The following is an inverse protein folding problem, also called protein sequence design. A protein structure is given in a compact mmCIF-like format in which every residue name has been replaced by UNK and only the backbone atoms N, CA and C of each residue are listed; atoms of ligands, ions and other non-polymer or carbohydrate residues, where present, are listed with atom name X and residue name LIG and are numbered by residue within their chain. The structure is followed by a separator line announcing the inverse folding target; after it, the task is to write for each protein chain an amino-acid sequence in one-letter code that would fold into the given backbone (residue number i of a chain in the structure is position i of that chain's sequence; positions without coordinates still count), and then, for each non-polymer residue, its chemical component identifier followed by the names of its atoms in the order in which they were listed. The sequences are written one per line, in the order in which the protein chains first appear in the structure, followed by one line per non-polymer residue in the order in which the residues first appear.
data_IF_212415350016
#
_entry.id   IF_212415350016
#
_cell.length_a   1.000
_cell.length_b   1.000
_cell.length_c   1.000
_cell.angle_alpha   90.00
_cell.angle_beta   90.00
_cell.angle_gamma   90.00
#
_symmetry.space_group_name_H-M   'P 1'
#
loop_
_entity.id
_entity.type
_entity.pdbx_description
1 polymer ?
#
# COMPACT_ATOMS: atom_id res chain seq x y z
N UNK A 1 -16.04 -3.68 -26.52
CA UNK A 1 -14.98 -4.65 -26.30
C UNK A 1 -15.27 -5.92 -25.98
N UNK A 2 -16.75 -6.51 -25.44
CA UNK A 2 -17.03 -7.73 -25.03
C UNK A 2 -17.41 -8.45 -25.82
N UNK A 3 -17.83 -7.51 -26.77
CA UNK A 3 -18.65 -8.72 -28.30
C UNK A 3 -17.38 -9.32 -28.78
N UNK A 4 -15.94 -8.75 -28.87
CA UNK A 4 -14.98 -8.68 -29.35
C UNK A 4 -13.67 -10.03 -28.85
N UNK A 5 -14.31 -10.71 -27.98
CA UNK A 5 -13.76 -11.69 -27.04
C UNK A 5 -14.55 -12.58 -26.64
N UNK A 6 -16.24 -12.85 -27.67
CA UNK A 6 -16.75 -13.54 -26.73
C UNK A 6 -17.19 -14.09 -26.19
N UNK A 7 -17.38 -12.73 -24.67
CA UNK A 7 -17.10 -12.79 -22.81
C UNK A 7 -18.49 -13.03 -22.44
N UNK A 8 -18.84 -13.88 -21.85
CA UNK A 8 -19.74 -14.82 -21.48
C UNK A 8 -20.01 -14.58 -20.34
N UNK A 9 -18.77 -14.17 -19.11
CA UNK A 9 -19.24 -13.45 -17.80
C UNK A 9 -17.57 -12.41 -18.02
N UNK A 10 -18.03 -11.53 -16.72
CA UNK A 10 -17.31 -10.56 -16.55
C UNK A 10 -17.91 -10.59 -14.75
N UNK A 11 -16.01 -10.14 -14.24
CA UNK A 11 -16.16 -10.73 -13.28
C UNK A 11 -15.20 -9.70 -12.44
N UNK A 12 -15.73 -8.78 -11.11
CA UNK A 12 -14.46 -7.96 -10.32
C UNK A 12 -14.66 -8.21 -8.60
N UNK A 13 -13.43 -7.99 -8.30
CA UNK A 13 -13.62 -8.40 -6.97
C UNK A 13 -14.36 -7.11 -6.00
N UNK A 14 -14.40 -7.22 -4.84
CA UNK A 14 -14.67 -5.95 -4.17
C UNK A 14 -13.94 -5.26 -3.75
N UNK A 15 -12.75 -5.42 -3.68
CA UNK A 15 -11.36 -4.57 -3.68
C UNK A 15 -10.68 -4.25 -4.96
N UNK A 16 -10.10 -3.13 -5.01
CA UNK A 16 -9.49 -2.47 -6.29
C UNK A 16 -8.68 -1.35 -5.84
N UNK A 17 -7.88 -0.74 -6.23
CA UNK A 17 -7.17 0.58 -6.21
C UNK A 17 -7.83 1.71 -7.29
N UNK A 18 -8.75 1.21 -8.04
CA UNK A 18 -9.55 2.29 -8.22
C UNK A 18 -10.89 1.61 -8.59
N UNK A 19 -11.99 2.35 -8.42
CA UNK A 19 -13.23 1.97 -8.63
C UNK A 19 -14.22 2.24 -9.58
N UNK A 20 -13.25 3.44 -10.33
CA UNK A 20 -14.08 3.86 -11.56
C UNK A 20 -13.69 2.71 -12.65
N UNK A 21 -14.35 1.61 -12.72
CA UNK A 21 -13.97 0.87 -13.96
C UNK A 21 -15.38 0.51 -15.05
N UNK A 22 -15.78 1.00 -16.18
CA UNK A 22 -16.56 1.23 -16.90
C UNK A 22 -17.50 -0.25 -16.75
N UNK A 23 -18.36 -0.22 -16.06
CA UNK A 23 -19.39 -1.16 -15.64
C UNK A 23 -20.75 -1.42 -16.77
N UNK A 24 -20.66 -0.29 -17.55
CA UNK A 24 -22.47 0.06 -17.94
C UNK A 24 -22.61 -0.93 -18.79
N UNK A 25 -21.69 -1.21 -19.72
CA UNK A 25 -21.78 -2.42 -20.77
C UNK A 25 -22.31 -3.85 -19.97
N UNK A 26 -21.25 -4.21 -19.11
CA UNK A 26 -21.62 -5.54 -18.43
C UNK A 26 -22.86 -5.58 -17.75
N UNK A 27 -23.14 -4.76 -17.00
CA UNK A 27 -24.41 -4.63 -16.37
C UNK A 27 -25.22 -4.43 -17.17
N UNK A 28 -25.35 -4.21 -18.22
CA UNK A 28 -27.19 -3.88 -19.11
C UNK A 28 -26.83 -4.97 -19.62
N UNK A 29 -25.65 -6.35 -20.09
CA UNK A 29 -25.75 -7.22 -20.70
C UNK A 29 -25.93 -8.74 -19.54
N UNK A 30 -26.16 -8.20 -18.14
CA UNK A 30 -26.64 -8.73 -17.46
C UNK A 30 -25.63 -10.35 -17.31
N UNK A 31 -24.09 -9.87 -17.80
CA UNK A 31 -23.10 -10.92 -17.65
C UNK A 31 -22.25 -10.49 -16.45
N UNK A 32 -22.42 -9.60 -15.73
CA UNK A 32 -21.75 -8.73 -14.89
C UNK A 32 -21.68 -9.76 -13.49
N UNK A 33 -20.75 -10.42 -12.85
CA UNK A 33 -20.69 -10.51 -11.16
C UNK A 33 -19.73 -10.40 -10.45
N UNK A 34 -20.03 -9.95 -9.00
CA UNK A 34 -19.31 -9.60 -8.39
C UNK A 34 -18.72 -10.54 -7.22
N UNK A 35 -17.40 -10.70 -6.89
CA UNK A 35 -16.85 -11.57 -6.49
C UNK A 35 -16.34 -10.69 -4.93
N UNK A 36 -16.62 -11.45 -3.72
CA UNK A 36 -16.13 -10.93 -2.54
C UNK A 36 -14.37 -11.16 -2.49
N UNK A 37 -14.05 -10.29 -2.12
CA UNK A 37 -12.38 -10.35 -1.63
C UNK A 37 -12.49 -10.76 -0.63
N UNK A 38 -11.56 -11.68 -0.17
CA UNK A 38 -11.02 -12.29 1.46
C UNK A 38 -10.23 -11.61 2.12
N UNK A 39 -10.15 -10.39 1.64
CA UNK A 39 -9.14 -9.28 2.43
C UNK A 39 -9.07 -8.15 1.88
N UNK A 40 -9.51 -7.00 2.27
CA UNK A 40 -8.97 -5.35 2.04
C UNK A 40 -7.72 -4.98 2.23
N UNK A 41 -7.41 -5.38 1.49
CA UNK A 41 -5.45 -5.12 0.89
C UNK A 41 -5.71 -5.07 -0.44
N UNK A 42 -4.76 -3.33 -0.66
CA UNK A 42 -4.79 -2.94 -1.91
C UNK A 42 -2.76 -3.00 -2.07
N UNK A 43 -2.53 -2.47 -3.29
CA UNK A 43 -1.24 -2.72 -3.87
C UNK A 43 -0.74 -1.03 -3.07
N UNK A 44 -1.88 0.06 -3.01
CA UNK A 44 -1.35 1.26 -2.30
C UNK A 44 -1.27 0.91 -0.59
N UNK A 45 -2.27 0.07 -0.32
CA UNK A 45 -2.02 0.16 0.99
C UNK A 45 -0.42 -0.34 1.66
N UNK A 46 -0.12 -1.74 0.63
CA UNK A 46 1.15 -2.34 1.11
C UNK A 46 2.58 -1.48 0.55
N UNK A 47 2.25 -0.47 -0.01
CA UNK A 47 3.19 0.63 -0.72
C UNK A 47 3.30 1.79 0.47
N UNK A 48 2.12 2.11 1.47
CA UNK A 48 1.71 3.23 2.56
C UNK A 48 2.77 2.04 3.71
N UNK A 49 2.47 0.85 4.11
CA UNK A 49 2.83 0.09 4.97
C UNK A 49 4.49 -0.05 5.01
N UNK A 50 5.01 -0.13 3.93
CA UNK A 50 6.51 -0.30 3.59
C UNK A 50 7.26 1.21 3.78
N UNK A 51 6.62 2.32 3.46
CA UNK A 51 7.28 3.70 3.29
C UNK A 51 7.46 4.25 4.41
N UNK A 52 5.75 3.62 5.75
CA UNK A 52 5.90 4.28 6.60
C UNK A 52 6.90 3.20 7.44
N UNK A 53 7.07 2.37 7.79
CA UNK A 53 7.79 1.08 8.15
C UNK A 53 9.52 1.93 7.97
N UNK A 54 9.75 2.17 6.64
CA UNK A 54 11.20 2.58 5.67
C UNK A 54 11.38 4.11 6.91
N UNK A 55 10.53 4.89 6.87
CA UNK A 55 10.50 6.51 7.71
C UNK A 55 11.03 6.34 9.25
N UNK A 56 10.27 5.42 9.47
CA UNK A 56 10.67 4.98 11.20
C UNK A 56 11.66 4.46 11.80
N UNK A 57 11.99 3.52 10.75
CA UNK A 57 13.49 3.21 10.46
C UNK A 57 14.65 4.41 10.27
N UNK A 58 14.44 4.95 9.44
CA UNK A 58 15.41 6.33 9.56
C UNK A 58 15.19 7.36 10.52
N UNK A 59 13.86 7.64 11.00
CA UNK A 59 13.76 8.54 12.25
C UNK A 59 15.11 7.51 13.41
N UNK A 60 14.73 6.50 13.48
CA UNK A 60 15.34 5.49 15.08
C UNK A 60 16.93 5.83 14.44
N UNK A 61 17.09 5.64 13.53
CA UNK A 61 18.68 5.71 13.45
C UNK A 61 19.55 6.88 13.70
N UNK A 62 18.39 8.34 12.92
CA UNK A 62 18.85 9.36 13.60
C UNK A 62 19.28 9.85 14.96
N UNK A 63 18.04 8.88 15.51
CA UNK A 63 18.16 9.31 17.17
C UNK A 63 19.20 8.66 18.11
N UNK A 64 19.73 7.23 17.50
CA UNK A 64 20.98 6.31 17.68
C UNK A 64 22.28 7.35 17.50
N UNK A 65 21.95 8.15 16.35
CA UNK A 65 23.00 8.73 15.99
C UNK A 65 23.14 9.68 16.81
N UNK A 66 22.85 10.57 17.07
CA UNK A 66 22.27 11.64 17.60
C UNK A 66 23.03 11.69 18.88
N UNK A 67 22.04 10.43 20.23
CA UNK A 67 22.67 9.90 21.24
C UNK A 67 23.73 9.82 21.36
N UNK A 68 24.48 8.80 20.24
CA UNK A 68 26.10 8.22 20.67
C UNK A 68 27.05 9.39 20.41
N UNK A 69 26.63 10.76 19.88
CA UNK A 69 27.08 11.91 19.27
C UNK A 69 27.38 12.46 21.19
N UNK A 70 26.10 12.62 21.81
CA UNK A 70 26.33 13.25 22.99
C UNK A 70 27.02 12.34 24.16
N UNK A 71 26.88 11.10 24.04
CA UNK A 71 27.58 10.63 24.98
C UNK A 71 29.02 10.86 24.94
N UNK A 72 29.58 10.54 23.11
CA UNK A 72 31.16 11.18 23.02
C UNK A 72 31.60 12.81 23.46
N UNK A 73 30.48 13.63 23.30
CA UNK A 73 31.18 14.45 23.67
C UNK A 73 31.05 14.79 25.55
N UNK A 74 29.71 14.11 26.22
CA UNK A 74 29.93 13.90 27.47
C UNK A 74 30.84 13.35 27.95
N UNK A 75 31.87 12.31 27.66
CA UNK A 75 33.06 11.95 27.97
C UNK A 75 34.38 12.70 28.03
N UNK A 76 34.15 13.24 26.78
CA UNK A 76 35.39 14.25 26.90
C UNK A 76 35.50 15.43 27.61
N UNK A 77 34.33 15.88 27.85
CA UNK A 77 34.25 16.96 29.57
C UNK A 77 34.56 16.60 31.07
N UNK A 78 34.47 15.64 31.17
CA UNK A 78 34.72 14.76 32.52
C UNK A 78 36.20 14.68 32.76
N UNK A 79 36.58 14.22 31.46
CA UNK A 79 38.28 14.14 31.69
C UNK A 79 39.03 14.93 31.20
N UNK A 80 38.65 16.61 31.59
CA UNK A 80 39.11 17.46 31.47
C UNK A 80 39.18 18.04 32.86
#
# INVERSE_FOLDING_TARGET
MITTFNISLVVHGTIAENMDYAKEDSMAMGIYHRLESPLDITTSSIIRRIVANHEAYQVTNVIRRLCMQHLDSSTVHILR
#
